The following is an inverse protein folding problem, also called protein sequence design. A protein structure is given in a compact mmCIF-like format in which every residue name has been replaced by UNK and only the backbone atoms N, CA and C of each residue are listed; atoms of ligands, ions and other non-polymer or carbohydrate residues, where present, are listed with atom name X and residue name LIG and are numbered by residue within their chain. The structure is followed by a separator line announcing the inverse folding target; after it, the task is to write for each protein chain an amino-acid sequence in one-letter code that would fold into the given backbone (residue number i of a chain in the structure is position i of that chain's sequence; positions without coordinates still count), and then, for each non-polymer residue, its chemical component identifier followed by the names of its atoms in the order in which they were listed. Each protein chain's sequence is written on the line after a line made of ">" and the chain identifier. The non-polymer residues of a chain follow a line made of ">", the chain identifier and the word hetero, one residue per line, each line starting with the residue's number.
data_IF_930331684940
#
_entry.id   IF_930331684940
#
_cell.length_a   1.000
_cell.length_b   1.000
_cell.length_c   1.000
_cell.angle_alpha   90.00
_cell.angle_beta   90.00
_cell.angle_gamma   90.00
#
_symmetry.space_group_name_H-M   'P 1'
#
loop_
_entity.id
_entity.type
_entity.pdbx_description
1 polymer ?
#
# COMPACT_ATOMS: atom_id res chain seq x y z
N UNK A 1 -34.58 -1.28 -11.95
CA UNK A 1 -34.41 -2.10 -10.87
C UNK A 1 -32.80 -2.38 -11.93
N UNK A 2 -31.79 -1.63 -10.48
CA UNK A 2 -30.57 -2.01 -11.07
C UNK A 2 -30.18 -3.32 -10.60
N UNK A 3 -29.50 -3.90 -11.25
CA UNK A 3 -28.71 -5.66 -10.44
C UNK A 3 -28.16 -5.19 -10.08
N UNK A 4 -27.77 -5.28 -8.43
CA UNK A 4 -26.47 -5.24 -7.39
C UNK A 4 -25.45 -6.35 -8.39
N UNK A 5 -24.82 -5.37 -8.40
CA UNK A 5 -24.23 -6.26 -9.15
C UNK A 5 -22.99 -7.41 -7.70
N UNK A 6 -23.50 -8.40 -8.62
CA UNK A 6 -22.90 -9.65 -7.34
C UNK A 6 -20.45 -9.00 -7.05
N UNK A 7 -20.72 -8.34 -6.00
CA UNK A 7 -19.22 -7.78 -6.04
C UNK A 7 -18.16 -8.47 -5.92
N UNK A 8 -18.54 -10.28 -5.74
CA UNK A 8 -17.76 -11.42 -5.41
C UNK A 8 -17.36 -11.60 -6.59
N UNK A 9 -18.37 -11.78 -7.77
CA UNK A 9 -18.15 -12.17 -8.98
C UNK A 9 -17.04 -11.18 -9.65
N UNK A 10 -17.36 -9.89 -9.42
CA UNK A 10 -17.13 -9.00 -10.14
C UNK A 10 -15.41 -8.96 -10.03
N UNK A 11 -15.41 -8.78 -8.42
CA UNK A 11 -14.14 -9.03 -8.22
C UNK A 11 -12.83 -10.50 -8.50
N UNK A 12 -13.79 -11.40 -8.83
CA UNK A 12 -13.04 -12.64 -9.24
C UNK A 12 -13.15 -12.57 -10.58
N UNK A 13 -13.88 -11.90 -11.78
CA UNK A 13 -13.71 -11.88 -12.74
C UNK A 13 -12.10 -10.40 -13.18
N UNK A 14 -12.24 -9.57 -12.03
CA UNK A 14 -11.04 -8.96 -12.47
C UNK A 14 -9.69 -8.99 -11.86
N UNK A 15 -9.95 -10.06 -11.26
CA UNK A 15 -8.68 -10.88 -10.30
C UNK A 15 -8.08 -11.80 -12.02
N UNK A 16 -8.96 -12.28 -12.68
CA UNK A 16 -8.91 -13.26 -13.64
C UNK A 16 -8.54 -12.85 -14.89
N UNK A 17 -8.56 -11.62 -15.24
CA UNK A 17 -8.78 -10.62 -16.22
C UNK A 17 -7.74 -10.28 -16.31
N UNK A 18 -6.84 -9.49 -14.81
CA UNK A 18 -5.09 -9.08 -14.75
C UNK A 18 -3.71 -10.08 -15.22
N UNK A 19 -3.35 -10.05 -16.53
CA UNK A 19 -2.68 -10.79 -16.46
C UNK A 19 -0.91 -11.05 -15.56
N UNK A 20 -0.94 -9.91 -15.09
CA UNK A 20 -0.39 -10.39 -13.98
C UNK A 20 -0.48 -10.99 -12.55
N UNK A 21 -1.36 -11.33 -12.54
CA UNK A 21 -2.32 -12.37 -11.38
C UNK A 21 -1.98 -13.70 -11.71
N UNK A 22 -2.03 -14.50 -10.85
CA UNK A 22 -2.11 -16.11 -11.41
C UNK A 22 -3.57 -16.09 -10.43
N UNK A 23 -4.40 -16.07 -11.03
CA UNK A 23 -6.08 -16.09 -9.83
C UNK A 23 -6.35 -17.25 -9.34
N UNK A 24 -5.62 -18.59 -9.97
CA UNK A 24 -6.00 -20.08 -9.98
C UNK A 24 -6.45 -20.56 -8.54
N UNK A 25 -5.26 -20.12 -7.29
CA UNK A 25 -5.51 -20.30 -5.78
C UNK A 25 -6.30 -19.34 -5.27
N UNK A 26 -7.03 -18.19 -5.90
CA UNK A 26 -7.27 -17.21 -5.16
C UNK A 26 -9.05 -17.30 -4.99
N UNK A 27 -9.55 -17.54 -3.72
CA UNK A 27 -10.89 -17.17 -3.05
C UNK A 27 -11.80 -15.96 -2.87
N UNK A 28 -12.66 -15.84 -2.84
CA UNK A 28 -13.02 -14.27 -2.82
C UNK A 28 -14.07 -14.29 -1.64
N UNK A 29 -14.42 -13.82 -1.11
CA UNK A 29 -15.34 -13.80 0.43
C UNK A 29 -15.87 -11.98 0.09
N UNK A 30 -17.22 -11.67 0.35
CA UNK A 30 -17.34 -10.56 0.12
C UNK A 30 -19.03 -10.67 1.21
N UNK A 31 -18.50 -9.39 1.99
CA UNK A 31 -19.52 -8.96 3.18
C UNK A 31 -20.05 -7.83 2.84
N UNK A 32 -21.07 -6.81 2.64
CA UNK A 32 -21.27 -5.80 2.51
C UNK A 32 -20.26 -4.89 1.28
N UNK A 33 -19.16 -5.16 0.72
CA UNK A 33 -18.38 -4.27 0.01
C UNK A 33 -16.76 -4.69 0.60
N UNK A 34 -17.18 -5.16 2.21
CA UNK A 34 -15.84 -5.74 2.59
C UNK A 34 -15.34 -6.99 2.11
N UNK A 35 -14.16 -7.33 1.61
CA UNK A 35 -13.61 -8.04 0.51
C UNK A 35 -12.71 -9.32 0.77
N UNK A 36 -12.88 -10.34 1.16
CA UNK A 36 -10.91 -10.95 1.82
C UNK A 36 -10.70 -11.90 0.71
N UNK A 37 -9.70 -11.51 0.25
CA UNK A 37 -8.40 -12.23 -0.43
C UNK A 37 -8.04 -13.52 0.07
N UNK A 38 -8.29 -14.82 0.18
CA UNK A 38 -7.72 -16.01 0.92
C UNK A 38 -7.06 -17.45 -0.85
N UNK A 39 -5.77 -17.74 0.27
CA UNK A 39 -5.32 -18.31 -0.93
C UNK A 39 -4.00 -18.54 -0.79
N UNK A 40 -3.49 -18.83 -2.70
CA UNK A 40 -2.08 -18.83 -2.86
C UNK A 40 -2.05 -17.88 -3.99
N UNK A 41 -0.64 -17.28 -3.74
CA UNK A 41 0.28 -16.44 -5.40
C UNK A 41 1.88 -17.10 -5.44
N UNK A 42 1.82 -16.76 -6.27
CA UNK A 42 3.73 -17.16 -6.75
C UNK A 42 4.65 -16.11 -6.44
N UNK A 43 4.22 -15.00 -6.32
CA UNK A 43 4.69 -13.95 -6.10
C UNK A 43 4.53 -12.53 -5.47
N UNK A 44 5.61 -12.06 -4.30
CA UNK A 44 5.01 -10.76 -3.53
C UNK A 44 4.71 -9.81 -4.84
N UNK A 45 4.73 -9.39 -5.18
CA UNK A 45 4.43 -8.24 -6.18
C UNK A 45 2.87 -8.71 -6.74
N UNK A 46 2.22 -10.16 -6.99
CA UNK A 46 0.90 -10.60 -7.16
C UNK A 46 -0.07 -10.59 -5.70
N UNK A 47 0.68 -10.75 -4.69
CA UNK A 47 0.24 -10.51 -3.32
C UNK A 47 0.07 -8.95 -3.41
N UNK A 48 0.71 -7.89 -3.95
CA UNK A 48 0.15 -6.36 -4.09
C UNK A 48 -0.43 -6.24 -4.86
N UNK A 49 -0.45 -6.29 -6.54
CA UNK A 49 -1.45 -6.60 -7.27
C UNK A 49 -2.98 -7.09 -6.95
N UNK A 50 -3.19 -7.94 -6.48
CA UNK A 50 -4.62 -8.95 -6.26
C UNK A 50 -5.59 -7.77 -5.11
N UNK A 51 -4.61 -7.42 -4.19
CA UNK A 51 -5.53 -6.37 -3.49
C UNK A 51 -5.53 -5.02 -4.20
N UNK A 52 -4.55 -4.32 -5.32
CA UNK A 52 -5.01 -3.28 -5.83
C UNK A 52 -6.05 -3.90 -6.88
N UNK A 53 -6.02 -4.83 -7.72
CA UNK A 53 -7.03 -5.29 -8.41
C UNK A 53 -8.49 -5.60 -8.14
N UNK A 54 -8.50 -5.58 -6.86
CA UNK A 54 -9.60 -5.68 -6.44
C UNK A 54 -10.47 -4.57 -5.59
N UNK A 55 -9.82 -3.42 -5.38
CA UNK A 55 -9.95 -1.80 -4.75
C UNK A 55 -10.33 -1.63 -6.06
N UNK A 56 -10.17 -1.76 -7.25
CA UNK A 56 -10.79 -1.29 -8.67
C UNK A 56 -11.60 -1.46 -9.23
N UNK A 57 -12.92 -2.28 -8.47
CA UNK A 57 -14.10 -2.92 -8.47
C UNK A 57 -14.95 -1.91 -7.78
N UNK A 58 -16.10 -1.33 -8.76
CA UNK A 58 -17.13 -1.02 -7.91
C UNK A 58 -18.17 -1.64 -6.96
N UNK A 59 -18.14 -0.90 -5.80
CA UNK A 59 -18.67 -1.72 -4.76
C UNK A 59 -17.72 -2.24 -3.70
N UNK A 60 -16.70 -2.12 -3.58
CA UNK A 60 -15.53 -2.37 -3.04
C UNK A 60 -15.31 -1.45 -1.95
N UNK A 61 -15.20 -1.69 -0.49
CA UNK A 61 -15.24 -0.68 0.07
C UNK A 61 -14.19 -0.74 1.29
N UNK A 62 -13.94 -2.18 1.29
CA UNK A 62 -12.58 -2.76 2.01
C UNK A 62 -11.99 -4.11 1.36
N UNK A 63 -10.80 -4.24 1.89
CA UNK A 63 -9.98 -5.29 0.92
C UNK A 63 -9.06 -5.49 2.47
N UNK A 64 -9.51 -7.18 2.26
CA UNK A 64 -8.50 -7.57 3.39
C UNK A 64 -7.75 -8.52 2.72
N UNK A 65 -6.76 -8.81 2.38
CA UNK A 65 -5.38 -9.64 1.78
C UNK A 65 -5.32 -10.71 2.75
N UNK A 66 -5.51 -11.87 2.42
CA UNK A 66 -5.12 -12.85 3.36
C UNK A 66 -4.01 -14.09 2.41
N UNK A 67 -3.52 -13.64 1.25
CA UNK A 67 -2.99 -14.49 0.39
C UNK A 67 -1.73 -14.79 0.91
N UNK A 68 -1.10 -16.28 0.58
CA UNK A 68 0.00 -16.78 1.01
C UNK A 68 1.20 -16.53 -0.30
N UNK A 69 2.15 -16.24 -0.48
CA UNK A 69 3.06 -16.15 -0.81
C UNK A 69 3.77 -17.23 -1.10
N UNK A 70 3.92 -18.67 -2.46
CA UNK A 70 4.03 -19.87 -2.64
C UNK A 70 5.10 -19.52 -3.91
N UNK A 71 6.25 -19.27 -3.30
CA UNK A 71 7.37 -19.55 -4.41
C UNK A 71 7.63 -21.17 -5.44
N UNK A 72 7.35 -20.61 -6.46
CA UNK A 72 7.76 -21.82 -7.53
C UNK A 72 9.39 -22.35 -7.27
N UNK A 73 10.14 -23.39 -7.27
CA UNK A 73 10.92 -24.36 -6.74
C UNK A 73 12.02 -23.26 -7.64
N UNK A 74 11.91 -22.87 -8.56
CA UNK A 74 13.13 -22.24 -9.54
C UNK A 74 13.49 -20.56 -9.03
N UNK A 75 12.08 -20.25 -7.72
CA UNK A 75 12.58 -18.47 -7.93
C UNK A 75 12.91 -18.25 -6.49
N UNK A 76 13.06 -19.65 -5.63
CA UNK A 76 13.56 -20.03 -4.18
C UNK A 76 15.18 -19.15 -4.54
N UNK A 77 15.40 -18.09 -3.50
CA UNK A 77 16.90 -18.20 -2.92
C UNK A 77 17.37 -17.83 -1.53
N UNK A 78 18.40 -18.55 -1.19
CA UNK A 78 19.10 -18.30 0.35
C UNK A 78 18.55 -16.58 0.55
N UNK A 79 18.74 -16.51 1.57
CA UNK A 79 18.65 -15.23 2.73
C UNK A 79 19.72 -14.69 2.45
N UNK A 80 21.42 -14.65 2.51
CA UNK A 80 22.20 -14.64 2.23
C UNK A 80 22.27 -13.39 0.72
N UNK A 81 21.89 -14.12 -0.50
CA UNK A 81 21.61 -13.62 -1.87
C UNK A 81 20.66 -12.69 -1.68
N UNK A 82 19.33 -13.08 -0.96
CA UNK A 82 18.55 -12.05 -0.98
C UNK A 82 18.39 -10.72 0.02
N UNK A 83 19.26 -10.89 0.83
CA UNK A 83 19.85 -10.13 1.60
C UNK A 83 20.83 -9.14 0.93
N UNK A 84 21.82 -9.68 0.34
CA UNK A 84 22.77 -8.78 -1.12
C UNK A 84 21.99 -8.25 -1.94
N UNK A 85 20.92 -8.94 -2.95
CA UNK A 85 20.39 -8.29 -3.47
C UNK A 85 19.10 -7.41 -3.42
N UNK A 86 18.67 -7.23 -2.07
CA UNK A 86 18.11 -6.08 -1.29
C UNK A 86 18.66 -5.23 -1.44
N UNK A 87 19.65 -5.07 -0.47
CA UNK A 87 20.18 -3.92 -0.09
C UNK A 87 21.02 -3.35 -1.43
N UNK A 88 21.22 -3.85 -2.49
CA UNK A 88 22.40 -3.63 -3.99
C UNK A 88 20.85 -2.10 -4.68
N UNK A 89 19.30 -3.03 -4.50
CA UNK A 89 18.32 -2.76 -4.59
C UNK A 89 17.83 -0.92 -4.18
N UNK A 90 18.17 -1.08 -2.59
CA UNK A 90 18.04 0.39 -2.15
C UNK A 90 19.27 1.28 -2.25
N UNK A 91 20.37 0.54 -2.82
CA UNK A 91 21.16 1.70 -3.14
C UNK A 91 21.44 2.44 -4.05
N UNK A 92 20.76 1.38 -5.14
CA UNK A 92 20.50 2.25 -6.60
C UNK A 92 18.98 2.92 -6.46
N UNK A 93 18.15 3.28 -5.95
CA UNK A 93 17.38 3.95 -5.56
C UNK A 93 17.41 5.23 -5.35
N UNK A 94 17.29 6.18 -5.87
CA UNK A 94 17.81 7.21 -5.74
C UNK A 94 16.94 8.20 -4.56
N UNK A 95 15.80 7.91 -4.41
CA UNK A 95 14.95 8.12 -3.70
C UNK A 95 14.99 7.69 -2.04
N UNK A 96 15.89 6.78 -1.93
CA UNK A 96 16.04 6.03 -0.66
C UNK A 96 17.64 6.69 -0.18
N UNK A 97 17.67 6.78 0.84
CA UNK A 97 18.63 7.75 1.38
C UNK A 97 19.67 6.69 2.02
N UNK A 98 20.59 6.78 2.16
CA UNK A 98 21.95 6.03 2.62
C UNK A 98 21.35 5.72 4.04
N UNK A 99 21.52 4.66 4.56
CA UNK A 99 21.60 3.97 6.38
C UNK A 99 20.04 3.14 6.10
N UNK A 100 19.36 2.73 5.24
CA UNK A 100 18.19 2.09 4.90
C UNK A 100 18.98 0.74 4.58
N UNK A 101 18.47 -0.46 5.80
CA UNK A 101 19.31 -1.58 4.82
C UNK A 101 18.02 -2.75 5.24
N UNK A 102 18.50 -3.94 4.63
CA UNK A 102 16.93 -4.64 4.42
C UNK A 102 18.25 -5.92 4.90
N UNK A 103 17.11 -7.07 5.73
CA UNK A 103 17.89 -8.26 6.07
C UNK A 103 16.68 -9.09 5.75
N UNK A 104 17.18 -10.49 5.58
CA UNK A 104 16.51 -11.91 4.89
C UNK A 104 16.57 -12.47 5.91
N UNK A 105 15.24 -13.23 5.90
CA UNK A 105 14.86 -14.64 6.87
C UNK A 105 13.65 -15.49 6.17
N UNK A 106 14.21 -16.71 5.94
CA UNK A 106 12.97 -17.68 5.02
C UNK A 106 12.33 -16.77 4.09
N UNK A 107 13.31 -15.74 3.09
CA UNK A 107 12.49 -15.22 2.13
C UNK A 107 11.51 -14.02 2.48
N UNK A 108 11.36 -13.57 3.63
CA UNK A 108 11.16 -12.46 4.24
C UNK A 108 11.90 -11.41 4.13
N UNK A 109 11.80 -10.37 3.47
CA UNK A 109 12.63 -8.97 3.94
C UNK A 109 12.31 -8.30 5.06
N UNK A 110 12.87 -7.78 6.27
CA UNK A 110 12.59 -6.72 7.02
C UNK A 110 13.78 -5.76 6.46
N UNK A 111 12.99 -4.09 6.50
CA UNK A 111 13.52 -3.10 5.82
C UNK A 111 13.53 -1.83 7.64
N UNK A 112 15.04 -1.93 7.52
CA UNK A 112 15.37 -1.22 9.01
C UNK A 112 16.22 0.10 8.31
N UNK A 113 15.88 1.32 9.36
CA UNK A 113 16.91 2.40 9.38
C UNK A 113 16.00 3.65 9.24
N UNK A 114 16.27 4.89 8.97
CA UNK A 114 15.85 6.06 9.43
C UNK A 114 15.82 7.32 8.01
N UNK A 115 14.42 7.34 7.65
CA UNK A 115 14.07 8.29 7.08
C UNK A 115 13.62 9.51 7.08
N UNK A 116 13.18 10.72 6.34
CA UNK A 116 13.24 11.80 6.56
C UNK A 116 11.65 12.39 5.75
N UNK A 117 10.89 11.63 5.10
CA UNK A 117 9.79 10.88 4.59
C UNK A 117 9.33 9.99 4.50
N UNK A 118 7.74 9.61 4.67
CA UNK A 118 7.29 8.67 4.23
C UNK A 118 7.48 8.34 2.57
N UNK A 119 7.59 9.23 1.61
CA UNK A 119 7.68 8.60 0.84
C UNK A 119 9.15 8.22 0.00
N UNK A 120 10.23 7.87 0.98
CA UNK A 120 11.47 7.87 0.94
C UNK A 120 11.09 5.80 1.41
N UNK A 121 10.49 6.02 2.36
CA UNK A 121 9.89 4.59 3.07
C UNK A 121 9.28 3.94 2.17
N UNK A 122 8.38 4.43 1.82
CA UNK A 122 7.26 3.78 0.25
C UNK A 122 8.26 3.22 -0.99
N UNK A 123 9.04 4.25 -1.08
CA UNK A 123 10.05 3.79 -2.24
C UNK A 123 11.68 2.73 -1.87
N UNK A 124 11.36 2.80 -0.27
CA UNK A 124 12.42 1.56 -0.13
C UNK A 124 12.02 0.54 -0.28
N UNK A 125 10.37 0.30 0.18
CA UNK A 125 9.59 -1.13 -0.03
C UNK A 125 9.55 -1.25 -1.45
N UNK A 126 9.00 -0.46 -2.28
CA UNK A 126 9.08 -0.89 -3.83
C UNK A 126 10.05 -1.16 -4.70
N UNK A 127 11.57 -0.53 -3.98
CA UNK A 127 12.79 -1.27 -4.50
C UNK A 127 12.78 -2.92 -4.01
N UNK A 128 12.40 -3.14 -3.06
CA UNK A 128 12.82 -4.38 -2.78
C UNK A 128 11.43 -5.51 -3.38
N UNK A 129 10.17 -5.08 -3.61
CA UNK A 129 8.86 -5.84 -3.55
C UNK A 129 9.14 -6.82 -4.64
N UNK A 130 10.10 -6.28 -5.92
CA UNK A 130 10.03 -6.60 -7.03
C UNK A 130 11.15 -8.01 -7.40
N UNK A 131 12.24 -8.21 -5.98
CA UNK A 131 12.71 -9.10 -6.42
C UNK A 131 12.12 -10.67 -6.03
N UNK A 132 13.15 -11.33 -6.76
CA UNK A 132 12.67 -12.65 -6.99
C UNK A 132 13.30 -13.36 -5.41
N UNK A 133 12.14 -14.24 -5.12
CA UNK A 133 12.91 -14.59 -3.89
C UNK A 133 12.09 -14.31 -2.45
N UNK A 134 11.24 -12.86 -2.42
CA UNK A 134 10.44 -12.10 -1.66
C UNK A 134 9.41 -13.02 -1.40
N UNK A 135 9.25 -13.15 -0.04
CA UNK A 135 7.58 -13.32 -0.12
C UNK A 135 6.39 -12.55 1.25
N UNK A 136 7.44 -12.08 1.89
CA UNK A 136 6.68 -10.75 2.44
C UNK A 136 8.36 -9.45 2.44
N UNK A 137 7.47 -8.25 3.14
CA UNK A 137 8.28 -7.12 3.63
C UNK A 137 7.87 -6.50 4.84
N UNK A 138 8.47 -6.39 5.61
CA UNK A 138 8.63 -6.30 6.95
C UNK A 138 9.06 -4.43 6.71
N UNK A 139 8.05 -3.45 6.95
CA UNK A 139 8.76 -1.97 7.31
C UNK A 139 9.12 -1.66 8.40
N UNK A 140 10.24 -1.56 9.02
CA UNK A 140 10.77 -1.12 10.42
C UNK A 140 11.09 0.01 10.08
N UNK A 141 11.31 0.82 8.90
CA UNK A 141 11.89 2.19 9.00
C UNK A 141 11.60 3.29 9.22
N UNK A 142 11.91 3.71 10.24
CA UNK A 142 12.05 5.14 11.23
C UNK A 142 11.32 6.18 10.37
N UNK A 143 10.51 7.14 10.61
CA UNK A 143 10.94 8.49 9.92
C UNK A 143 11.18 9.47 11.07
N UNK A 144 12.48 10.13 11.07
CA UNK A 144 13.03 11.26 11.42
C UNK A 144 11.91 12.48 11.82
N UNK A 145 11.60 12.68 13.09
CA UNK A 145 10.51 13.93 13.42
C UNK A 145 11.27 14.77 13.87
N UNK A 146 11.71 16.10 12.65
CA UNK A 146 12.02 17.44 12.84
C UNK A 146 11.65 18.21 12.24
N UNK A 147 10.37 18.81 12.07
CA UNK A 147 9.66 19.37 11.65
C UNK A 147 8.33 20.08 12.32
N UNK A 148 8.70 21.79 12.32
CA UNK A 148 7.44 22.20 13.19
C UNK A 148 5.99 21.86 12.96
N UNK A 149 5.56 21.62 13.86
CA UNK A 149 4.25 21.01 13.76
C UNK A 149 3.18 22.07 12.75
N UNK A 150 3.02 23.37 12.89
CA UNK A 150 2.72 24.23 12.12
C UNK A 150 2.58 24.33 10.31
N UNK A 151 4.43 23.88 10.27
CA UNK A 151 4.35 23.94 8.71
C UNK A 151 3.79 23.00 8.44
N UNK A 152 4.04 21.50 8.57
CA UNK A 152 3.30 20.36 8.58
C UNK A 152 2.07 20.62 8.07
N UNK A 153 1.19 20.54 9.01
CA UNK A 153 -0.05 20.99 8.70
C UNK A 153 -0.68 21.71 7.98
N UNK A 154 -0.26 22.91 7.81
CA UNK A 154 -0.01 23.97 6.53
C UNK A 154 0.39 23.32 4.96
N UNK A 155 1.34 22.36 5.21
CA UNK A 155 1.87 21.73 3.98
C UNK A 155 0.50 20.43 3.47
N UNK A 156 0.38 19.87 4.49
CA UNK A 156 -0.77 19.16 4.25
C UNK A 156 -2.06 19.36 3.80
N UNK A 157 -2.68 20.52 4.15
CA UNK A 157 -3.70 21.26 3.90
C UNK A 157 -3.58 21.62 2.62
N UNK A 158 -2.65 22.41 2.19
CA UNK A 158 -2.37 22.94 0.77
C UNK A 158 -1.94 21.72 -0.12
N UNK A 159 -1.60 20.58 0.22
CA UNK A 159 -1.23 19.53 -0.76
C UNK A 159 -2.58 18.92 -1.23
N UNK A 160 -3.80 19.21 -0.14
CA UNK A 160 -5.28 18.25 -0.10
C UNK A 160 -5.80 19.58 -1.24
N UNK A 161 -5.91 20.80 -1.16
CA UNK A 161 -6.68 21.71 -2.03
C UNK A 161 -5.90 21.85 -3.06
N UNK A 162 -4.52 20.92 -3.26
CA UNK A 162 -3.99 21.30 -5.38
C UNK A 162 -4.20 19.72 -5.95
N UNK A 163 -4.94 18.82 -5.11
CA UNK A 163 -5.10 17.45 -5.56
C UNK A 163 -6.32 17.98 -6.38
N UNK A 164 -6.20 17.95 -7.50
CA UNK A 164 -7.42 17.25 -8.61
C UNK A 164 -8.67 16.11 -8.29
N UNK A 165 -7.73 15.14 -7.98
CA UNK A 165 -8.62 13.92 -6.95
C UNK A 165 -9.51 13.77 -6.06
N UNK A 166 -8.97 15.27 -5.42
CA UNK A 166 -9.83 15.76 -4.10
C UNK A 166 -11.11 16.49 -4.65
N UNK A 167 -12.28 16.29 -4.38
CA UNK A 167 -13.24 17.49 -4.81
C UNK A 167 -13.48 18.27 -3.48
N UNK A 168 -13.71 20.12 -3.85
CA UNK A 168 -13.82 21.06 -3.59
C UNK A 168 -14.82 20.78 -2.00
N UNK A 169 -15.65 19.74 -2.60
CA UNK A 169 -16.82 19.65 -1.54
C UNK A 169 -16.64 18.46 -0.56
N UNK A 170 -15.48 17.91 -0.50
CA UNK A 170 -14.77 16.77 0.11
C UNK A 170 -14.94 17.17 1.96
N UNK A 171 -15.32 16.10 2.65
CA UNK A 171 -15.16 16.45 4.51
C UNK A 171 -13.73 15.64 4.78
N UNK A 172 -13.17 15.51 3.88
CA UNK A 172 -11.75 15.01 4.57
C UNK A 172 -11.14 15.86 5.28
N UNK A 173 -10.69 15.88 6.82
CA UNK A 173 -9.57 16.25 7.80
C UNK A 173 -8.72 15.70 7.93
N UNK A 174 -7.46 16.16 8.11
CA UNK A 174 -6.01 15.95 8.84
C UNK A 174 -5.90 16.78 9.81
N UNK A 175 -5.67 15.64 10.94
CA UNK A 175 -5.31 16.52 12.44
C UNK A 175 -3.90 15.76 12.16
N UNK A 176 -3.27 16.96 13.18
CA UNK A 176 -1.53 16.33 13.22
C UNK A 176 -1.35 16.50 14.75
N UNK A 177 -1.15 15.23 15.22
CA UNK A 177 -0.65 15.39 16.56
C UNK A 177 0.94 14.35 16.87
N UNK A 178 1.91 15.57 17.66
CA UNK A 178 2.77 14.55 18.40
C UNK A 178 3.55 13.79 16.65
N UNK A 179 3.39 14.60 15.61
CA UNK A 179 4.20 13.85 13.82
C UNK A 179 3.27 12.77 13.57
N UNK A 180 2.17 12.79 14.11
CA UNK A 180 0.98 11.50 13.30
C UNK A 180 -0.18 12.48 12.53
N UNK A 181 -0.40 12.39 11.64
CA UNK A 181 -0.96 12.68 10.54
C UNK A 181 -2.18 11.68 10.93
N UNK A 182 -3.53 12.11 11.40
CA UNK A 182 -4.93 11.23 11.55
C UNK A 182 -6.05 11.86 10.05
N UNK A 183 -6.07 11.25 9.34
CA UNK A 183 -7.04 11.04 7.69
C UNK A 183 -8.62 10.78 8.32
N UNK A 184 -9.04 11.68 8.56
CA UNK A 184 -10.54 10.92 8.78
C UNK A 184 -11.96 11.79 7.71
N UNK A 185 -12.91 11.38 7.82
CA UNK A 185 -13.73 12.00 6.59
C UNK A 185 -14.33 10.43 5.73
N UNK A 186 -14.82 10.94 4.36
CA UNK A 186 -15.36 10.15 3.51
C UNK A 186 -14.92 10.49 2.35
N UNK A 187 -14.36 9.76 1.32
CA UNK A 187 -13.76 9.41 0.18
C UNK A 187 -15.00 8.55 -0.77
N UNK A 188 -15.28 8.87 -1.66
CA UNK A 188 -15.96 8.22 -2.97
C UNK A 188 -15.37 6.74 -3.74
N UNK A 189 -14.44 7.03 -4.03
CA UNK A 189 -13.54 6.04 -4.48
C UNK A 189 -11.79 5.51 -3.94
N UNK A 190 -11.39 4.77 -4.27
CA UNK A 190 -10.06 4.68 -4.18
C UNK A 190 -8.96 4.83 -4.29
N UNK A 191 -9.37 5.78 -5.49
CA UNK A 191 -8.50 6.43 -6.16
C UNK A 191 -8.06 8.30 -5.50
N UNK A 192 -9.39 8.40 -4.80
CA UNK A 192 -9.78 9.49 -4.28
C UNK A 192 -8.79 9.30 -3.10
N UNK A 193 -9.28 8.18 -2.12
CA UNK A 193 -8.38 7.72 -1.16
C UNK A 193 -6.88 7.55 -1.19
N UNK A 194 -6.52 6.93 -1.91
CA UNK A 194 -5.01 6.97 -2.32
C UNK A 194 -4.76 8.65 -2.58
N UNK A 195 -4.88 9.16 -3.07
CA UNK A 195 -4.60 10.50 -3.20
C UNK A 195 -4.52 11.19 -2.23
N UNK A 196 -5.51 11.09 -0.76
CA UNK A 196 -5.30 12.02 0.05
C UNK A 196 -4.00 11.40 0.95
N UNK A 197 -4.23 10.11 1.16
CA UNK A 197 -3.38 9.56 1.81
C UNK A 197 -1.77 9.58 1.45
N UNK A 198 -1.41 9.81 -0.09
CA UNK A 198 -0.56 10.19 -0.98
C UNK A 198 0.11 11.43 -0.53
N UNK A 199 -0.94 12.40 -0.24
CA UNK A 199 -0.08 13.79 -0.09
C UNK A 199 -0.05 14.10 1.89
N UNK A 200 -1.21 13.36 2.34
CA UNK A 200 -0.19 13.05 3.76
C UNK A 200 1.14 12.65 4.29
N UNK A 201 1.23 11.60 3.39
CA UNK A 201 2.77 10.93 3.38
C UNK A 201 3.55 11.59 2.65
N UNK A 202 3.40 12.93 1.66
CA UNK A 202 4.60 14.15 0.92
C UNK A 202 5.24 14.66 2.31
N UNK A 203 3.94 14.92 3.50
CA UNK A 203 4.41 15.51 4.65
C UNK A 203 5.25 14.78 5.43
N UNK A 204 6.62 16.22 6.31
CA UNK A 204 7.34 15.21 7.22
C UNK A 204 7.03 15.06 8.33
N UNK A 205 6.20 13.54 8.13
CA UNK A 205 5.31 13.27 9.64
C UNK A 205 5.86 11.64 9.78
N UNK A 206 5.47 11.21 11.17
CA UNK A 206 6.46 9.66 11.63
C UNK A 206 5.19 8.78 11.06
N UNK A 207 3.92 8.90 11.10
CA UNK A 207 3.16 8.06 10.64
C UNK A 207 2.15 9.23 10.23
N UNK A 208 1.01 8.24 9.00
CA UNK A 208 -0.60 8.83 8.66
C UNK A 208 -1.20 7.19 9.07
N UNK A 209 -2.00 7.80 10.10
CA UNK A 209 -3.14 7.39 10.32
C UNK A 209 -4.24 7.30 9.73
N UNK A 210 -4.90 6.41 8.59
CA UNK A 210 -5.58 6.35 8.27
C UNK A 210 -6.92 5.38 8.66
N UNK A 211 -8.09 6.35 8.68
CA UNK A 211 -9.45 6.45 9.44
C UNK A 211 -10.44 7.27 8.40
N UNK A 212 -10.68 6.90 7.12
CA UNK A 212 -10.95 7.35 6.20
C UNK A 212 -12.17 6.20 5.15
N UNK A 213 -13.81 6.88 5.32
CA UNK A 213 -14.35 5.80 4.55
C UNK A 213 -14.73 5.71 3.44
N UNK A 214 -14.90 4.72 2.50
CA UNK A 214 -15.30 5.03 1.49
C UNK A 214 -16.81 4.86 1.07
N UNK A 215 -17.77 5.94 0.70
CA UNK A 215 -18.91 6.07 0.44
C UNK A 215 -19.55 6.09 -0.23
N UNK A 216 -19.48 4.96 -1.00
CA UNK A 216 -20.13 4.93 -2.22
C UNK A 216 -21.73 5.29 -2.18
N UNK A 217 -21.80 6.25 -2.98
CA UNK A 217 -22.69 6.80 -3.54
C UNK A 217 -23.68 5.99 -4.86
N UNK A 218 -24.82 5.61 -4.63
CA UNK A 218 -25.61 4.42 -5.33
C UNK A 218 -25.77 5.39 -6.58
#
# INVERSE_FOLDING_TARGET
>A
MGKTKDVRAAVEAELGFDPRIDAKNITVRNINGEVALNGTVPSYPQYLEAATAARRVAGVTGVHNHLEVVLPPGDFRDDTMLTTAANVALERNITVPEGVEATAYDGDLTLTGTVAYGTQRAAAESAVAGLTGVRHVTDDIDISYDADPVDVDLHVQEALERSALIPDDSDVKADLKEGVITLTGHVRTWAEHDAVVGAARMARVIDVRDELHIHITG
#
